data_IF_432814302522
#
_entry.id   IF_432814302522
#
_cell.length_a   1.000
_cell.length_b   1.000
_cell.length_c   1.000
_cell.angle_alpha   90.00
_cell.angle_beta   90.00
_cell.angle_gamma   90.00
#
_symmetry.space_group_name_H-M   'P 1'
#
loop_
_entity.id
_entity.type
_entity.pdbx_description
1 polymer ?
#
# COMPACT_ATOMS: atom_id res chain seq x y z
N UNK A 1 8.74 -5.81 13.96
CA UNK A 1 6.86 -6.72 13.59
C UNK A 1 7.64 -7.02 12.51
N UNK A 2 7.69 -8.37 12.01
CA UNK A 2 7.30 -8.68 10.82
C UNK A 2 5.81 -8.55 10.31
N UNK A 3 5.93 -8.35 9.08
CA UNK A 3 4.75 -7.69 8.54
C UNK A 3 4.23 -8.94 7.45
N UNK A 4 3.82 -9.47 7.39
CA UNK A 4 3.12 -10.72 6.63
C UNK A 4 2.84 -10.44 5.37
N UNK A 5 3.49 -9.83 4.37
CA UNK A 5 3.39 -9.26 3.14
C UNK A 5 4.94 -9.55 2.10
N UNK A 6 4.61 -10.04 0.57
CA UNK A 6 5.17 -9.78 -0.05
C UNK A 6 4.89 -9.06 -1.61
N UNK A 7 5.43 -7.50 -1.37
CA UNK A 7 5.14 -6.78 -2.37
C UNK A 7 6.29 -6.37 -3.02
N UNK A 8 5.81 -6.64 -4.85
CA UNK A 8 7.14 -6.46 -5.46
C UNK A 8 6.77 -5.66 -6.89
N UNK A 9 7.73 -4.64 -7.65
CA UNK A 9 7.32 -4.48 -8.79
C UNK A 9 8.49 -4.02 -9.35
N UNK A 10 7.77 -3.88 -10.64
CA UNK A 10 8.90 -4.07 -11.73
C UNK A 10 8.46 -3.42 -13.24
N UNK A 11 9.84 -2.37 -13.28
CA UNK A 11 9.87 -1.55 -14.58
C UNK A 11 9.61 -2.49 -15.87
N UNK A 12 9.31 -2.34 -16.94
CA UNK A 12 9.63 -2.92 -18.34
C UNK A 12 9.01 -1.96 -19.52
N UNK A 13 9.44 -2.23 -20.60
CA UNK A 13 9.61 -1.06 -21.70
C UNK A 13 7.75 -1.01 -22.08
N UNK A 14 7.74 0.26 -21.75
CA UNK A 14 5.98 0.92 -21.75
C UNK A 14 5.18 1.20 -20.47
N UNK A 15 5.76 0.68 -19.09
CA UNK A 15 5.02 0.81 -18.34
C UNK A 15 6.02 0.00 -17.00
N UNK A 16 4.85 -0.24 -15.93
CA UNK A 16 5.08 -0.67 -14.71
C UNK A 16 4.59 -1.67 -14.37
N UNK A 17 4.37 -2.91 -13.73
CA UNK A 17 4.14 -4.00 -12.84
C UNK A 17 3.69 -4.62 -11.44
N UNK A 18 3.28 -3.86 -10.93
CA UNK A 18 2.96 -3.99 -9.52
C UNK A 18 2.24 -5.23 -9.00
N UNK A 19 2.79 -5.92 -8.04
CA UNK A 19 1.89 -7.34 -7.76
C UNK A 19 2.28 -7.48 -5.97
N UNK A 20 1.26 -7.56 -5.00
CA UNK A 20 1.26 -8.27 -3.78
C UNK A 20 0.91 -9.72 -3.59
N UNK A 21 0.76 -10.31 -2.30
CA UNK A 21 0.30 -11.55 -1.81
C UNK A 21 -0.82 -10.84 -1.32
N UNK A 22 -2.20 -12.02 -0.44
CA UNK A 22 -3.22 -11.19 -0.74
C UNK A 22 -4.03 -11.82 1.05
N UNK A 23 -2.55 -12.25 1.87
CA UNK A 23 -2.39 -12.97 3.33
C UNK A 23 -2.42 -11.56 4.31
N UNK A 24 -3.37 -11.46 5.12
CA UNK A 24 -3.44 -10.71 6.15
C UNK A 24 -3.00 -11.51 7.44
N UNK A 25 -2.22 -10.73 8.14
CA UNK A 25 -1.80 -11.92 9.21
C UNK A 25 -1.98 -11.24 11.08
N UNK A 26 -2.70 -11.60 11.85
CA UNK A 26 -2.69 -10.88 13.30
C UNK A 26 -1.88 -11.74 14.18
N UNK A 27 -0.53 -11.47 13.93
CA UNK A 27 0.29 -12.19 14.89
C UNK A 27 0.54 -13.67 13.94
N UNK A 28 0.22 -14.95 14.50
CA UNK A 28 0.51 -15.99 14.41
C UNK A 28 -0.59 -16.30 13.90
N UNK A 29 -2.02 -15.93 13.49
CA UNK A 29 -3.22 -16.19 12.77
C UNK A 29 -3.29 -15.62 11.47
N UNK A 30 -4.08 -16.13 10.42
CA UNK A 30 -4.58 -15.67 9.23
C UNK A 30 -5.73 -14.71 9.53
N UNK A 31 -5.85 -13.84 9.42
CA UNK A 31 -7.08 -12.64 9.94
C UNK A 31 -7.65 -12.94 8.47
N UNK A 32 -6.85 -12.62 7.25
CA UNK A 32 -7.62 -12.55 6.06
C UNK A 32 -7.26 -13.19 4.88
N UNK A 33 -7.48 -13.86 4.58
CA UNK A 33 -7.08 -14.74 2.93
C UNK A 33 -6.95 -13.92 1.61
N UNK A 34 -7.60 -12.92 1.64
CA UNK A 34 -7.88 -12.29 0.09
C UNK A 34 -8.55 -10.82 0.50
N UNK A 35 -7.25 -10.29 1.21
CA UNK A 35 -6.91 -8.92 1.35
C UNK A 35 -6.15 -8.47 0.24
N UNK A 36 -6.86 -7.20 -0.07
CA UNK A 36 -6.37 -6.15 -1.32
C UNK A 36 -4.92 -5.45 -0.70
N UNK A 37 -4.04 -5.47 -1.38
CA UNK A 37 -3.05 -4.74 -1.20
C UNK A 37 -2.78 -3.25 -1.83
N UNK A 38 -3.00 -3.47 -3.03
CA UNK A 38 -2.67 -2.98 -4.13
C UNK A 38 -3.79 -1.70 -4.47
N UNK A 39 -3.34 -0.54 -3.94
CA UNK A 39 -4.01 0.61 -3.85
C UNK A 39 -3.79 1.91 -4.95
N UNK A 40 -5.17 2.07 -5.69
CA UNK A 40 -5.06 2.85 -6.89
C UNK A 40 -5.11 3.97 -6.29
N UNK A 41 -4.19 5.11 -6.53
CA UNK A 41 -4.14 6.64 -6.22
C UNK A 41 -4.14 7.50 -7.38
N UNK A 42 -4.70 7.20 -8.91
CA UNK A 42 -5.05 7.87 -9.80
C UNK A 42 -4.80 6.50 -10.68
N UNK A 43 -5.50 7.14 -12.41
CA UNK A 43 -5.91 6.72 -13.48
C UNK A 43 -3.75 5.91 -13.85
N UNK A 44 -3.23 6.60 -13.74
CA UNK A 44 -1.77 6.22 -14.01
C UNK A 44 -0.80 6.12 -12.98
N UNK A 45 -1.34 5.97 -11.23
CA UNK A 45 -0.36 5.18 -10.48
C UNK A 45 -1.12 4.70 -9.38
N UNK A 46 -0.16 3.63 -9.02
CA UNK A 46 -0.78 2.84 -7.95
C UNK A 46 0.55 2.63 -6.62
N UNK A 47 -0.04 2.15 -5.98
CA UNK A 47 0.93 1.47 -4.88
C UNK A 47 1.08 0.41 -4.00
N UNK A 48 1.31 -0.26 -3.61
CA UNK A 48 1.57 -1.71 -2.84
C UNK A 48 1.80 -1.42 -1.66
N UNK A 49 0.97 -1.39 0.00
CA UNK A 49 1.19 -1.40 0.67
C UNK A 49 1.66 -2.60 1.70
N UNK A 50 3.29 -2.64 2.40
CA UNK A 50 3.47 -3.65 3.68
C UNK A 50 3.65 -2.24 5.01
N UNK A 51 3.20 -3.31 6.00
CA UNK A 51 3.50 -2.86 7.44
C UNK A 51 2.11 -2.85 8.21
N UNK A 52 1.92 -1.97 8.64
CA UNK A 52 0.10 -2.08 9.64
C UNK A 52 -0.63 -1.58 8.35
N UNK A 53 -1.15 -2.13 8.32
CA UNK A 53 -2.44 -2.34 7.21
C UNK A 53 -3.61 -1.13 7.18
N UNK A 54 -3.46 -0.98 8.58
CA UNK A 54 -4.58 0.77 8.74
C UNK A 54 -3.81 1.81 8.27
N UNK A 55 -2.39 2.05 8.65
CA UNK A 55 -1.58 3.02 7.96
C UNK A 55 -1.34 3.09 6.71
N UNK A 56 -0.98 1.90 5.89
CA UNK A 56 -0.89 1.83 4.69
C UNK A 56 -2.55 2.44 3.75
N UNK A 57 -3.33 1.54 3.99
CA UNK A 57 -4.41 2.03 3.71
C UNK A 57 -4.86 3.55 3.54
N UNK A 58 -4.62 3.91 5.14
CA UNK A 58 -4.87 6.05 5.13
C UNK A 58 -4.11 6.13 4.46
N UNK A 59 -2.61 6.12 4.19
CA UNK A 59 -1.74 6.99 3.82
C UNK A 59 -1.87 7.41 2.45
N UNK A 60 -2.65 6.20 1.86
CA UNK A 60 -2.92 6.12 0.41
C UNK A 60 -4.23 6.59 0.18
N UNK A 61 -4.76 6.64 1.05
CA UNK A 61 -6.34 6.95 0.30
C UNK A 61 -6.15 8.48 0.78
N UNK A 62 -5.18 9.32 2.13
CA UNK A 62 -4.67 10.58 1.63
C UNK A 62 -4.38 11.22 0.61
N UNK A 63 -3.09 10.48 0.08
CA UNK A 63 -2.53 10.35 -0.72
C UNK A 63 -3.64 10.95 -2.31
N UNK A 64 -4.19 9.56 -2.45
CA UNK A 64 -5.13 9.20 -3.56
C UNK A 64 -6.27 10.74 -3.43
N UNK A 65 -6.57 11.13 -2.47
CA UNK A 65 -7.26 12.45 -2.17
C UNK A 65 -6.66 13.75 -2.64
N UNK A 66 -5.19 13.90 -2.01
CA UNK A 66 -4.66 15.15 -2.64
C UNK A 66 -4.30 15.60 -4.09
N UNK A 67 -4.04 14.00 -4.78
CA UNK A 67 -3.72 14.01 -6.03
C UNK A 67 -5.03 14.05 -6.84
N UNK A 68 -6.33 13.60 -6.46
CA UNK A 68 -7.31 13.79 -7.18
C UNK A 68 -7.95 15.83 -7.24
N UNK A 69 -7.47 15.87 -5.98
CA UNK A 69 -7.72 17.76 -5.67
C UNK A 69 -6.52 18.52 -6.81
N UNK A 70 -5.07 17.88 -6.70
CA UNK A 70 -4.81 18.64 -7.69
C UNK A 70 -5.10 18.39 -9.34
N UNK A 71 -5.65 17.10 -9.52
CA UNK A 71 -6.51 16.44 -10.83
C UNK A 71 -7.14 17.55 -11.50
N UNK A 72 -8.19 17.97 -10.40
CA UNK A 72 -9.95 18.62 -10.31
C UNK A 72 -9.17 19.60 -10.71
N UNK A 73 -8.40 20.63 -10.12
CA UNK A 73 -7.82 22.27 -10.05
C UNK A 73 -7.10 22.52 -11.51
N UNK A 74 -6.07 21.26 -12.06
CA UNK A 74 -5.83 21.46 -13.07
C UNK A 74 -6.76 21.25 -14.10
N UNK A 75 -7.60 20.53 -14.17
CA UNK A 75 -8.84 20.23 -14.78
C UNK A 75 -9.90 22.10 -15.41
N UNK A 76 -10.15 22.67 -14.00
CA UNK A 76 -10.79 23.47 -14.05
C UNK A 76 -9.67 24.81 -14.59
N UNK A 77 -8.39 24.71 -14.51
CA UNK A 77 -7.87 25.86 -15.40
C UNK A 77 -7.54 25.35 -16.58
N UNK A 78 -8.31 24.30 -17.26
CA UNK A 78 -8.21 23.87 -18.84
C UNK A 78 -9.17 24.91 -19.24
N UNK A 79 -9.17 25.41 -20.92
CA UNK A 79 -10.40 26.43 -21.19
C UNK A 79 -11.37 25.86 -21.58
N UNK A 80 -11.50 24.39 -22.06
CA UNK A 80 -12.43 23.85 -22.47
C UNK A 80 -13.46 22.80 -21.61
N UNK A 81 -13.12 24.08 -20.50
CA UNK A 81 -14.18 22.97 -19.17
C UNK A 81 -15.23 23.95 -18.58
N UNK A 82 -16.08 24.18 -19.17
CA UNK A 82 -17.24 24.43 -18.86
C UNK A 82 -18.06 23.40 -18.06
N UNK A 83 -18.43 23.64 -16.92
CA UNK A 83 -18.90 22.46 -16.19
C UNK A 83 -20.29 21.13 -16.71
N UNK A 84 -20.25 19.91 -17.51
CA UNK A 84 -21.38 19.95 -18.00
C UNK A 84 -22.27 19.73 -17.62
N UNK A 85 -22.31 19.79 -16.14
CA UNK A 85 -23.54 19.68 -14.85
C UNK A 85 -24.07 21.12 -14.73
N UNK A 86 -23.82 21.94 -15.75
CA UNK A 86 -24.50 23.83 -15.95
C UNK A 86 -25.08 23.49 -17.23
N UNK A 87 -25.08 22.80 -18.03
CA UNK A 87 -26.27 22.03 -19.46
C UNK A 87 -27.00 21.25 -19.31
N UNK A 88 -27.14 19.73 -17.87
CA UNK A 88 -27.51 19.37 -18.31
C UNK A 88 -29.14 19.56 -17.90
N UNK A 89 -30.07 19.10 -18.72
CA UNK A 89 -31.96 19.43 -18.41
C UNK A 89 -32.30 18.38 -18.34
N UNK A 90 -31.65 17.00 -18.24
CA UNK A 90 -32.43 15.70 -18.00
C UNK A 90 -31.74 14.67 -16.85
N UNK A 91 -32.05 14.23 -16.37
CA UNK A 91 -31.57 12.92 -15.47
C UNK A 91 -30.27 12.61 -16.26
N UNK A 92 -30.72 12.04 -17.09
CA UNK A 92 -29.95 10.93 -18.69
C UNK A 92 -28.78 11.93 -18.94
N UNK A 93 -28.76 12.97 -19.06
CA UNK A 93 -27.96 13.77 -19.30
C UNK A 93 -26.90 14.37 -18.46
N UNK A 94 -27.55 14.27 -16.96
CA UNK A 94 -26.67 14.09 -15.96
C UNK A 94 -25.83 12.80 -15.92
N UNK A 95 -26.48 11.92 -15.43
CA UNK A 95 -25.36 10.48 -16.06
C UNK A 95 -24.25 10.71 -17.36
N UNK A 96 -25.08 11.19 -18.71
CA UNK A 96 -23.75 11.18 -19.53
C UNK A 96 -22.77 12.35 -19.02
N UNK A 97 -23.07 13.47 -18.41
CA UNK A 97 -22.15 14.51 -18.09
C UNK A 97 -21.37 13.86 -17.18
N UNK A 98 -21.69 12.91 -15.80
CA UNK A 98 -20.55 12.43 -15.21
C UNK A 98 -19.63 11.73 -15.77
N UNK A 99 -20.10 10.36 -16.74
CA UNK A 99 -19.01 10.10 -17.44
C UNK A 99 -18.66 10.62 -18.25
N UNK A 100 -18.89 11.64 -18.80
CA UNK A 100 -17.57 12.31 -19.88
C UNK A 100 -17.04 13.77 -18.61
N UNK A 101 -17.45 13.74 -17.43
CA UNK A 101 -16.37 14.36 -16.88
C UNK A 101 -15.49 13.84 -15.77
N UNK A 102 -15.88 12.19 -15.94
CA UNK A 102 -15.01 11.06 -15.32
C UNK A 102 -13.76 10.81 -16.11
N UNK A 103 -13.94 11.00 -17.98
CA UNK A 103 -13.28 10.60 -18.62
C UNK A 103 -11.92 11.62 -18.86
N UNK A 104 -12.66 13.23 -18.43
CA UNK A 104 -12.13 13.93 -18.76
C UNK A 104 -10.59 14.13 -17.47
N UNK A 105 -11.13 13.64 -16.55
CA UNK A 105 -10.28 13.39 -15.19
C UNK A 105 -9.36 12.74 -15.51
N UNK A 106 -10.23 11.64 -16.05
CA UNK A 106 -8.81 10.52 -16.26
C UNK A 106 -7.64 10.77 -17.32
N UNK A 107 -7.86 11.66 -18.38
CA UNK A 107 -6.89 11.97 -19.15
C UNK A 107 -6.21 13.07 -19.25
N UNK A 108 -6.79 13.84 -17.69
CA UNK A 108 -5.91 15.24 -16.94
C UNK A 108 -5.21 14.59 -16.50
N UNK A 109 -5.26 13.25 -15.21
CA UNK A 109 -4.34 12.21 -14.41
C UNK A 109 -3.07 11.99 -15.15
N UNK A 110 -3.57 11.00 -16.51
CA UNK A 110 -2.58 10.48 -16.94
C UNK A 110 -1.59 11.20 -17.60
N UNK A 111 -2.07 12.56 -17.86
CA UNK A 111 -1.36 13.86 -18.88
C UNK A 111 -0.46 14.46 -18.06
N UNK A 112 -1.00 15.05 -16.48
CA UNK A 112 -0.72 15.81 -15.96
C UNK A 112 -0.10 15.15 -14.20
N UNK A 113 -0.53 14.46 -14.08
CA UNK A 113 -0.16 13.75 -12.63
C UNK A 113 1.04 13.13 -12.75
N UNK A 114 1.93 13.10 -12.02
CA UNK A 114 3.84 12.70 -12.17
C UNK A 114 3.48 12.14 -10.56
N UNK A 115 4.62 11.29 -10.95
CA UNK A 115 4.49 9.66 -10.20
C UNK A 115 5.45 10.66 -8.94
N UNK A 116 6.66 11.33 -9.62
CA UNK A 116 7.14 11.91 -8.22
C UNK A 116 6.58 12.59 -7.35
N UNK A 117 5.48 13.24 -8.19
CA UNK A 117 4.56 14.43 -7.07
C UNK A 117 4.29 13.19 -5.71
N UNK A 118 3.63 12.43 -6.86
CA UNK A 118 2.54 11.41 -5.59
C UNK A 118 3.53 10.68 -4.40
N UNK A 119 5.11 10.42 -4.95
CA UNK A 119 5.90 9.47 -4.07
C UNK A 119 6.72 10.54 -2.98
N UNK A 120 6.33 11.97 -3.20
CA UNK A 120 7.13 13.48 -2.66
C UNK A 120 5.96 13.69 -1.27
N UNK A 121 4.53 13.35 -1.53
CA UNK A 121 3.20 13.35 -0.98
C UNK A 121 3.48 12.23 0.07
N UNK A 122 3.56 10.93 0.00
CA UNK A 122 3.61 10.02 0.98
C UNK A 122 5.05 10.21 1.25
N UNK A 123 6.02 10.17 1.14
CA UNK A 123 7.59 10.49 1.76
C UNK A 123 7.30 11.72 2.67
N UNK A 124 6.49 12.59 2.59
CA UNK A 124 6.58 14.00 3.64
C UNK A 124 5.79 13.67 4.70
N UNK A 125 4.63 12.72 4.19
CA UNK A 125 3.67 12.59 5.50
C UNK A 125 4.85 11.67 6.61
N UNK A 126 4.67 10.08 5.71
CA UNK A 126 6.55 9.47 6.32
C UNK A 126 7.14 10.05 7.27
N UNK A 127 7.39 11.06 6.83
CA UNK A 127 8.85 11.61 7.71
C UNK A 127 8.35 12.45 8.57
N UNK A 128 6.84 13.34 8.42
CA UNK A 128 6.33 13.83 9.65
C UNK A 128 6.45 13.19 10.65
N UNK A 129 5.90 11.66 10.69
CA UNK A 129 5.55 11.43 11.83
C UNK A 129 6.41 10.07 12.47
N UNK A 130 8.00 10.55 11.84
CA UNK A 130 8.86 9.85 12.48
C UNK A 130 8.96 8.42 12.59
N UNK A 131 8.15 7.45 11.58
CA UNK A 131 8.31 6.00 11.58
C UNK A 131 7.14 5.56 12.48
N UNK A 132 6.39 6.49 13.25
CA UNK A 132 5.08 5.89 13.88
C UNK A 132 3.95 5.42 13.27
N UNK A 133 4.00 6.00 11.59
CA UNK A 133 3.16 5.52 10.79
C UNK A 133 4.30 4.15 10.13
N UNK A 134 3.77 2.87 10.20
CA UNK A 134 4.51 1.79 9.73
C UNK A 134 3.95 1.64 8.63
N UNK A 135 4.58 2.60 7.45
CA UNK A 135 3.84 1.77 6.13
C UNK A 135 4.98 1.78 5.58
N UNK A 136 5.31 0.68 4.48
CA UNK A 136 6.31 0.12 3.79
C UNK A 136 5.75 0.16 2.34
N UNK A 137 5.82 1.29 1.26
CA UNK A 137 5.67 1.09 -0.05
C UNK A 137 5.96 0.99 -1.21
N UNK A 138 5.22 0.06 -2.31
CA UNK A 138 6.00 0.44 -3.69
C UNK A 138 5.23 0.95 -4.14
N UNK A 139 5.51 2.74 -5.06
CA UNK A 139 4.48 3.21 -5.83
C UNK A 139 5.27 2.73 -7.43
N UNK A 140 4.35 2.60 -8.20
CA UNK A 140 4.64 2.57 -9.38
C UNK A 140 3.91 3.55 -10.46
N UNK A 141 4.43 4.05 -11.35
CA UNK A 141 3.51 4.60 -12.24
C UNK A 141 4.03 4.91 -13.42
N UNK A 142 3.16 5.54 -14.63
CA UNK A 142 3.76 6.14 -15.46
C UNK A 142 3.31 7.18 -16.17
N UNK A 143 4.46 8.20 -16.36
CA UNK A 143 4.12 9.86 -16.72
C UNK A 143 4.23 10.26 -17.74
N UNK A 144 4.47 11.69 -17.74
CA UNK A 144 5.02 11.44 -19.30
C UNK A 144 6.82 12.00 -19.61
N UNK A 145 7.59 12.09 -18.19
CA UNK A 145 8.91 11.72 -17.98
C UNK A 145 8.94 10.09 -18.81
N UNK A 146 8.13 9.08 -18.05
CA UNK A 146 8.40 7.59 -18.46
C UNK A 146 7.85 6.90 -17.37
N UNK A 147 8.07 5.52 -16.97
CA UNK A 147 7.57 4.72 -15.95
C UNK A 147 8.95 4.59 -14.24
N UNK A 148 7.97 4.91 -13.67
CA UNK A 148 8.69 5.16 -12.80
C UNK A 148 8.68 4.18 -11.40
N UNK A 149 9.07 3.43 -10.97
CA UNK A 149 9.09 2.85 -9.47
C UNK A 149 9.76 3.14 -8.22
N UNK A 150 9.05 4.08 -7.08
CA UNK A 150 9.71 4.35 -6.47
C UNK A 150 9.45 3.39 -4.95
N UNK A 151 10.66 3.11 -4.02
CA UNK A 151 10.28 2.78 -2.93
C UNK A 151 10.45 3.56 -1.70
N UNK A 152 9.24 3.58 -1.21
CA UNK A 152 8.99 4.36 0.06
C UNK A 152 9.33 3.49 1.15
N UNK A 153 10.29 3.75 2.43
CA UNK A 153 10.54 3.17 3.77
C UNK A 153 9.55 4.33 4.75
N UNK A 154 9.12 3.21 6.08
CA UNK A 154 8.02 3.73 6.83
C UNK A 154 9.34 5.12 7.32
N UNK A 155 10.12 4.91 7.78
CA UNK A 155 11.08 6.54 7.77
C UNK A 155 11.07 7.50 6.90
N UNK A 156 10.63 7.34 5.77
CA UNK A 156 10.35 8.83 4.96
C UNK A 156 11.94 8.62 3.85
N UNK A 157 12.22 7.78 4.06
CA UNK A 157 13.26 7.24 2.77
C UNK A 157 12.52 7.10 1.70
N UNK A 158 13.25 8.00 0.42
CA UNK A 158 12.87 7.60 -0.76
C UNK A 158 14.02 7.19 -1.93
N UNK A 159 13.79 6.13 -2.50
CA UNK A 159 14.51 5.65 -3.59
C UNK A 159 13.52 5.40 -5.07
N UNK A 160 14.21 5.98 -5.65
CA UNK A 160 13.77 5.30 -7.84
C UNK A 160 14.88 4.15 -7.96
N UNK A 161 13.68 2.95 -8.27
CA UNK A 161 14.73 1.72 -8.72
C UNK A 161 14.19 0.96 -10.00
N UNK A 162 14.68 0.46 -10.63
CA UNK A 162 13.61 -0.46 -12.05
C UNK A 162 12.87 -1.45 -11.72
N UNK A 163 13.66 -2.45 -10.34
CA UNK A 163 12.65 -3.23 -9.71
C UNK A 163 12.66 -2.94 -8.16
N UNK A 164 12.00 -3.54 -7.18
CA UNK A 164 11.55 -3.98 -5.94
C UNK A 164 11.30 -4.69 -5.45
N UNK A 165 11.58 -4.90 -3.97
CA UNK A 165 10.63 -6.17 -3.21
C UNK A 165 10.43 -5.44 -2.05
N UNK A 166 9.62 -5.11 -0.97
CA UNK A 166 9.51 -4.99 0.21
C UNK A 166 7.96 -6.06 1.02
N UNK A 167 8.39 -5.68 2.17
CA UNK A 167 7.65 -6.77 3.13
C UNK A 167 8.25 -8.02 4.06
N UNK A 168 8.05 -8.80 5.18
CA UNK A 168 8.82 -9.73 4.99
C UNK A 168 9.50 -11.10 4.24
N UNK A 169 8.53 -11.33 2.96
CA UNK A 169 9.07 -12.01 2.14
C UNK A 169 9.63 -11.02 0.94
N UNK A 170 10.11 -10.28 1.32
CA UNK A 170 10.98 -9.24 -0.05
C UNK A 170 12.16 -10.06 -0.22
N UNK A 171 12.94 -10.71 0.56
CA UNK A 171 14.08 -11.14 0.40
C UNK A 171 14.20 -12.19 -0.84
N UNK A 172 13.19 -13.28 -0.66
CA UNK A 172 12.64 -14.31 -1.55
C UNK A 172 12.19 -13.81 -3.02
N UNK A 173 11.87 -12.80 -2.98
CA UNK A 173 11.23 -12.24 -3.92
C UNK A 173 11.99 -11.45 -4.61
N UNK A 174 13.04 -10.58 -4.01
CA UNK A 174 14.11 -9.90 -4.36
C UNK A 174 15.47 -11.57 -5.21
N UNK A 175 15.24 -12.44 -5.09
CA UNK A 175 16.16 -13.41 -5.46
C UNK A 175 15.80 -13.70 -6.39
N UNK A 176 14.70 -13.76 -6.91
CA UNK A 176 14.29 -13.86 -7.90
C UNK A 176 13.57 -12.98 -9.18
N UNK A 177 13.99 -12.02 -8.76
CA UNK A 177 13.99 -10.22 -9.60
C UNK A 177 15.36 -10.27 -9.98
N UNK A 178 16.19 -10.58 -9.24
CA UNK A 178 17.51 -10.04 -9.29
C UNK A 178 18.19 -11.03 -10.44
N UNK A 179 17.70 -12.41 -10.28
CA UNK A 179 18.35 -13.62 -11.53
C UNK A 179 17.25 -13.14 -12.61
N UNK A 180 16.14 -12.94 -12.86
CA UNK A 180 15.38 -12.65 -14.32
C UNK A 180 15.21 -11.07 -14.71
N UNK A 181 15.57 -10.24 -13.64
CA UNK A 181 15.39 -8.90 -14.14
C UNK A 181 16.97 -8.54 -15.16
N UNK A 182 15.99 -8.07 -16.30
CA UNK A 182 17.01 -7.50 -17.38
C UNK A 182 16.30 -6.22 -18.14
N UNK A 183 17.05 -5.31 -18.79
CA UNK A 183 16.42 -3.92 -19.49
C UNK A 183 15.51 -4.54 -20.52
N UNK A 184 14.72 -3.18 -20.87
CA UNK A 184 13.61 -3.78 -21.97
C UNK A 184 13.04 -5.33 -21.92
N UNK A 185 12.67 -5.67 -21.03
CA UNK A 185 11.14 -6.89 -20.27
C UNK A 185 10.42 -6.00 -21.40
N UNK A 186 9.69 -6.97 -22.00
CA UNK A 186 8.42 -7.16 -22.45
C UNK A 186 6.98 -7.48 -21.53
N UNK A 187 5.86 -6.97 -21.67
CA UNK A 187 5.06 -6.65 -20.82
C UNK A 187 4.53 -7.98 -19.69
N UNK A 188 4.54 -9.18 -20.42
CA UNK A 188 4.23 -10.19 -20.30
C UNK A 188 5.23 -11.02 -19.35
N UNK A 189 6.56 -10.32 -19.79
CA UNK A 189 7.76 -11.45 -19.04
C UNK A 189 8.11 -10.77 -17.63
N UNK A 190 7.87 -9.59 -17.45
CA UNK A 190 7.26 -8.35 -16.43
C UNK A 190 6.14 -8.93 -15.20
N UNK A 191 5.17 -9.52 -15.83
CA UNK A 191 3.82 -9.67 -15.14
C UNK A 191 4.67 -11.33 -14.38
N UNK A 192 5.16 -12.53 -15.52
CA UNK A 192 5.41 -13.58 -14.77
C UNK A 192 6.85 -13.89 -14.22
N UNK A 193 7.72 -12.37 -14.43
CA UNK A 193 8.82 -12.27 -13.28
C UNK A 193 8.54 -11.54 -12.28
N UNK A 194 7.24 -10.83 -11.66
CA UNK A 194 6.59 -10.70 -10.48
C UNK A 194 5.65 -11.69 -9.57
N UNK A 195 5.09 -12.09 -11.05
CA UNK A 195 4.69 -13.59 -10.25
C UNK A 195 5.29 -14.70 -9.79
N UNK A 196 6.60 -14.71 -10.24
CA UNK A 196 7.42 -15.95 -9.82
C UNK A 196 7.83 -15.42 -8.45
N UNK A 197 8.38 -14.09 -8.34
CA UNK A 197 8.93 -13.13 -7.28
C UNK A 197 8.08 -13.37 -6.09
N UNK A 198 6.50 -13.14 -6.48
CA UNK A 198 5.79 -13.43 -4.92
C UNK A 198 5.33 -14.27 -4.54
N UNK A 199 5.38 -15.08 -5.56
CA UNK A 199 4.97 -17.09 -5.51
C UNK A 199 6.44 -17.21 -4.45
N UNK A 200 7.29 -17.01 -4.74
CA UNK A 200 8.92 -17.54 -3.89
C UNK A 200 8.58 -16.65 -2.47
N UNK A 201 8.01 -15.42 -2.29
CA UNK A 201 7.80 -15.05 -1.18
C UNK A 201 6.35 -16.00 -0.31
N UNK A 202 5.85 -16.24 -1.07
CA UNK A 202 4.42 -17.08 -0.27
C UNK A 202 4.91 -18.35 -0.26
N UNK A 203 5.97 -18.99 -1.00
CA UNK A 203 6.43 -20.13 -0.80
C UNK A 203 7.54 -20.89 0.57
N UNK A 204 8.43 -19.02 0.92
CA UNK A 204 9.26 -19.03 1.69
C UNK A 204 9.23 -17.91 3.46
N UNK A 205 7.89 -17.40 3.43
CA UNK A 205 7.54 -16.38 3.87
C UNK A 205 6.17 -16.87 4.49
N UNK A 206 6.32 -17.45 5.94
CA UNK A 206 5.04 -17.39 6.78
C UNK A 206 4.15 -16.44 6.66
N UNK A 207 4.48 -15.38 7.03
CA UNK A 207 4.07 -14.12 6.99
C UNK A 207 3.22 -13.75 5.24
N UNK A 208 3.65 -14.41 4.40
CA UNK A 208 3.25 -14.22 3.12
C UNK A 208 1.69 -14.99 2.82
N UNK A 209 1.07 -15.22 1.66
CA UNK A 209 0.15 -16.74 1.22
C UNK A 209 -0.93 -16.30 0.43
N UNK A 210 -1.68 -17.01 0.14
CA UNK A 210 -2.82 -16.91 -0.42
C UNK A 210 -2.52 -17.13 -1.92
N UNK A 211 -3.42 -16.41 -2.60
CA UNK A 211 -3.10 -15.22 -4.26
C UNK A 211 -2.56 -14.65 -3.94
N UNK A 212 -2.13 -14.27 -5.45
CA UNK A 212 -1.37 -13.06 -5.98
C UNK A 212 -2.26 -12.20 -6.76
N UNK A 213 -2.27 -10.93 -6.49
CA UNK A 213 -2.44 -9.85 -6.98
C UNK A 213 -1.62 -9.10 -8.23
N UNK A 214 -2.71 -8.40 -9.29
CA UNK A 214 -1.63 -7.86 -10.32
C UNK A 214 -2.02 -6.55 -10.21
N UNK A 215 -1.25 -5.51 -10.61
CA UNK A 215 -1.52 -4.42 -11.46
C UNK A 215 -0.74 -3.98 -12.19
N UNK A 216 -1.07 -3.81 -13.78
CA UNK A 216 -0.31 -2.86 -15.03
C UNK A 216 -0.79 -1.90 -14.96
N UNK A 217 0.23 -1.00 -15.53
CA UNK A 217 0.01 0.21 -15.63
C UNK A 217 1.31 0.73 -16.67
N UNK A 218 0.10 1.15 -17.85
CA UNK A 218 0.86 1.17 -19.35
C UNK A 218 0.23 3.14 -19.69
N UNK A 219 0.92 3.84 -20.67
CA UNK A 219 1.04 4.94 -20.50
C UNK A 219 -0.44 4.73 -21.60
N UNK A 220 -0.78 3.92 -22.69
CA UNK A 220 -1.66 3.70 -23.73
C UNK A 220 -3.43 3.15 -22.80
N UNK A 221 -3.06 2.39 -22.08
CA UNK A 221 -4.22 1.56 -21.61
C UNK A 221 -4.59 1.92 -20.53
N UNK A 222 -3.36 2.40 -19.17
CA UNK A 222 -3.88 3.01 -18.22
C UNK A 222 -3.17 2.27 -17.36
N UNK A 223 -4.12 1.68 -16.08
CA UNK A 223 -3.90 0.72 -14.78
C UNK A 223 -5.22 -0.25 -15.18
N UNK A 224 -4.61 -1.31 -15.16
CA UNK A 224 -5.49 -2.73 -15.33
C UNK A 224 -4.67 -3.64 -14.24
N UNK A 225 -6.12 -3.77 -12.73
CA UNK A 225 -6.41 -4.29 -11.80
C UNK A 225 -6.56 -5.70 -12.11
N UNK A 226 -5.74 -6.63 -12.24
CA UNK A 226 -6.03 -8.22 -11.96
C UNK A 226 -6.42 -8.58 -10.80
N UNK A 227 -7.60 -8.95 -9.84
CA UNK A 227 -7.26 -9.95 -8.65
C UNK A 227 -7.37 -11.02 -8.76
N UNK A 228 -6.76 -12.08 -7.93
CA UNK A 228 -6.25 -13.61 -8.32
C UNK A 228 -5.62 -14.33 -9.32
N UNK A 229 -4.96 -13.05 -9.81
CA UNK A 229 -4.09 -13.52 -11.05
C UNK A 229 -3.27 -14.82 -11.11
N UNK A 230 -3.14 -15.43 -10.19
CA UNK A 230 -2.73 -16.82 -9.30
C UNK A 230 -3.45 -16.87 -7.93
N UNK A 231 -3.94 -18.30 -8.05
CA UNK A 231 -4.82 -18.51 -7.32
C UNK A 231 -4.14 -19.96 -6.48
N UNK A 232 -3.67 -20.37 -5.20
CA UNK A 232 -3.21 -21.01 -4.65
C UNK A 232 -4.06 -22.69 -5.28
N UNK A 233 -3.37 -23.62 -5.22
CA UNK A 233 -4.28 -24.86 -5.82
C UNK A 233 -5.14 -24.98 -4.18
N UNK A 234 -4.13 -25.60 -3.41
CA UNK A 234 -4.63 -25.45 -1.86
C UNK A 234 -5.44 -24.62 -1.18
N UNK A 235 -6.13 -23.94 -1.87
CA UNK A 235 -7.31 -22.97 -1.38
C UNK A 235 -8.65 -23.29 -1.82
N UNK A 236 -9.19 -24.12 -0.82
CA UNK A 236 -10.65 -24.94 -1.27
C UNK A 236 -11.47 -23.11 -0.55
N UNK A 237 -12.48 -22.93 -1.53
CA UNK A 237 -13.27 -21.87 -0.79
C UNK A 237 -14.47 -22.54 -0.21
N UNK A 238 -14.35 -24.03 -0.65
CA UNK A 238 -15.60 -24.39 0.30
C UNK A 238 -15.70 -24.81 1.56
N UNK A 239 -14.13 -24.62 2.29
CA UNK A 239 -14.57 -25.02 3.36
C UNK A 239 -14.64 -24.22 4.40
N UNK A 240 -15.61 -22.93 3.91
CA UNK A 240 -15.95 -22.06 4.95
C UNK A 240 -17.80 -21.88 4.12
N UNK A 241 -17.86 -23.00 3.61
CA UNK A 241 -19.45 -22.98 3.75
C UNK A 241 -20.10 -23.22 4.86
N UNK A 242 -20.71 -22.11 5.19
CA UNK A 242 -21.03 -22.52 6.73
C UNK A 242 -21.53 -23.72 7.03
N UNK A 243 -21.39 -24.25 7.84
CA UNK A 243 -21.47 -25.63 8.75
C UNK A 243 -22.60 -25.43 9.28
N UNK A 244 -23.82 -25.18 8.83
CA UNK A 244 -25.43 -24.81 9.07
C UNK A 244 -25.75 -25.37 10.32
N UNK A 245 -25.15 -25.10 11.39
CA UNK A 245 -25.29 -26.41 12.78
C UNK A 245 -27.26 -26.68 12.53
N UNK A 246 -27.57 -27.85 12.80
CA UNK A 246 -28.74 -28.72 12.57
C UNK A 246 -29.88 -27.30 13.75
N UNK A 247 -31.08 -26.79 13.32
CA UNK A 247 -32.00 -26.32 14.27
C UNK A 247 -32.19 -26.74 15.40
N UNK A 248 -32.04 -26.28 16.25
CA UNK A 248 -31.87 -26.61 17.69
C UNK A 248 -30.99 -27.32 18.31
N UNK A 249 -30.16 -27.19 18.09
CA UNK A 249 -28.23 -26.93 18.79
C UNK A 249 -27.78 -26.06 19.41
N UNK A 250 -28.70 -25.05 19.26
CA UNK A 250 -28.35 -23.79 20.60
C UNK A 250 -29.40 -23.82 21.32
N UNK A 251 -28.98 -24.02 22.65
CA UNK A 251 -29.70 -24.32 23.85
C UNK A 251 -30.50 -22.63 24.15
N UNK A 252 -31.55 -22.39 24.15
CA UNK A 252 -32.08 -21.20 24.60
C UNK A 252 -32.20 -21.25 25.76
N UNK A 253 -31.37 -20.70 26.88
CA UNK A 253 -31.59 -20.71 28.26
C UNK A 253 -32.43 -19.35 28.69
N UNK A 254 -33.62 -19.91 28.35
CA UNK A 254 -34.68 -18.73 28.98
C UNK A 254 -35.58 -17.45 28.40
N UNK A 255 -36.07 -17.49 26.78
CA UNK A 255 -37.46 -16.90 26.64
C UNK A 255 -38.18 -16.54 27.76
N UNK A 256 -37.87 -15.51 28.39
CA UNK A 256 -38.42 -15.54 30.06
C UNK A 256 -40.23 -14.46 29.92
N UNK A 257 -40.61 -15.39 29.01
CA UNK A 257 -42.12 -14.62 29.32
C UNK A 257 -42.42 -14.01 31.17
N UNK A 258 -42.69 -12.98 30.61
CA UNK A 258 -43.06 -12.23 31.71
C UNK A 258 -44.54 -12.97 32.46
N UNK A 259 -44.18 -13.59 33.40
CA UNK A 259 -44.82 -14.03 34.49
C UNK A 259 -44.90 -13.44 35.67
N UNK A 260 -46.15 -12.78 36.30
CA UNK A 260 -46.03 -11.91 37.23
C UNK A 260 -45.27 -12.98 38.79
N UNK A 261 -44.16 -12.25 38.79
CA UNK A 261 -43.42 -12.87 39.94
C UNK A 261 -44.09 -11.92 41.22
N UNK A 262 -45.00 -12.23 42.37
CA UNK A 262 -45.11 -11.75 43.45
C UNK A 262 -44.01 -11.20 44.72
N UNK A 263 -44.12 -10.16 44.77
CA UNK A 263 -43.04 -9.39 45.56
C UNK A 263 -43.04 -10.15 47.01
N UNK A 264 -42.32 -11.05 46.90
CA UNK A 264 -42.03 -11.41 48.96
C UNK A 264 -40.73 -10.32 49.04
N UNK A 265 -40.29 -9.70 50.48
CA UNK A 265 -39.75 -9.26 51.32
C UNK A 265 -37.98 -9.31 50.83
N UNK A 266 -37.03 -8.60 50.51
CA UNK A 266 -36.29 -8.46 50.33
C UNK A 266 -35.39 -7.80 51.59
N UNK A 267 -35.00 -9.65 52.34
CA UNK A 267 -33.71 -9.12 53.24
C UNK A 267 -32.34 -8.04 52.79
N UNK A 268 -32.35 -7.05 53.70
CA UNK A 268 -30.50 -6.71 53.61
C UNK A 268 -29.89 -7.51 53.82
N UNK A 269 -28.88 -7.38 52.83
CA UNK A 269 -27.55 -8.26 52.63
C UNK A 269 -26.81 -7.24 53.41
N UNK A 270 -25.54 -7.69 54.02
CA UNK A 270 -24.91 -7.29 55.16
C UNK A 270 -23.43 -7.10 53.79
N UNK A 271 -23.47 -5.37 54.32
CA UNK A 271 -21.69 -5.29 54.05
C UNK A 271 -19.97 -5.61 54.07
N UNK A 272 -19.71 -6.03 53.10
CA UNK A 272 -18.37 -6.72 54.00
C UNK A 272 -17.44 -5.57 53.98
N UNK A 273 -16.57 -5.61 54.76
CA UNK A 273 -15.23 -4.51 54.92
C UNK A 273 -14.73 -4.90 53.92
N UNK A 274 -13.94 -3.62 53.44
CA UNK A 274 -12.96 -3.25 52.53
C UNK A 274 -11.47 -3.12 53.27
N UNK A 275 -10.65 -3.90 53.23
CA UNK A 275 -9.18 -4.03 53.77
C UNK A 275 -8.84 -5.06 52.91
N UNK A 276 -8.13 -4.73 51.90
CA UNK A 276 -7.36 -5.78 51.42
C UNK A 276 -7.13 -5.84 49.95
N UNK A 277 -7.23 -4.75 49.49
CA UNK A 277 -6.25 -4.91 47.61
C UNK A 277 -4.87 -4.82 48.21
N UNK A 278 -4.50 -5.96 47.71
CA UNK A 278 -2.78 -6.19 47.77
C UNK A 278 -2.38 -5.29 46.49
N UNK A 279 -1.23 -4.88 46.67
CA UNK A 279 -0.27 -3.69 45.58
C UNK A 279 0.07 -4.49 45.07
N UNK A 280 -0.63 -4.75 43.22
CA UNK A 280 0.03 -5.78 42.21
C UNK A 280 1.08 -4.08 41.89
N UNK A 281 2.55 -4.75 41.86
CA UNK A 281 3.57 -4.28 41.41
C UNK A 281 3.66 -4.01 39.96
N UNK A 282 4.00 -2.60 39.74
CA UNK A 282 4.35 -1.96 38.75
C UNK A 282 5.39 -2.96 37.85
N UNK A 283 5.02 -3.59 36.86
CA UNK A 283 6.64 -4.20 36.27
C UNK A 283 7.56 -3.07 35.34
N UNK A 284 9.02 -2.84 36.08
CA UNK A 284 9.71 -1.90 35.70
C UNK A 284 9.86 -2.39 33.90
N UNK A 285 10.03 -1.11 33.56
CA UNK A 285 10.42 -1.00 32.00
C UNK A 285 11.92 -1.19 31.96
N UNK A 286 12.02 -2.43 30.94
CA UNK A 286 13.64 -2.36 30.43
C UNK A 286 14.62 -1.04 29.82
N UNK A 287 15.68 -0.76 30.71
CA UNK A 287 16.00 0.92 30.55
C UNK A 287 17.34 0.05 29.63
N UNK A 288 17.24 1.38 28.35
CA UNK A 288 18.00 1.44 26.97
C UNK A 288 19.57 0.63 27.54
N UNK A 289 20.40 0.12 26.77
CA UNK A 289 21.26 -0.16 27.11
C UNK A 289 22.69 0.29 26.57
N UNK A 290 23.20 1.39 27.80
CA UNK A 290 24.15 1.64 27.34
C UNK A 290 25.29 1.95 26.24
N UNK A 291 25.69 2.52 26.11
CA UNK A 291 26.57 2.64 24.85
C UNK A 291 27.93 1.88 25.15
N UNK A 292 28.71 0.86 24.42
CA UNK A 292 29.54 0.44 24.34
C UNK A 292 30.12 1.33 23.34
N UNK A 293 31.37 1.87 23.84
CA UNK A 293 32.64 2.97 22.84
C UNK A 293 33.23 1.74 22.18
N UNK A 294 33.26 1.20 20.98
CA UNK A 294 34.41 0.77 20.06
C UNK A 294 35.14 1.19 19.21
N UNK A 295 36.30 0.94 19.62
CA UNK A 295 37.47 1.33 18.75
C UNK A 295 37.50 1.68 17.49
N UNK A 296 37.72 2.79 17.13
CA UNK A 296 38.11 3.21 15.23
C UNK A 296 39.23 2.08 14.96
N UNK A 297 38.64 1.47 14.15
CA UNK A 297 39.64 0.80 13.14
C UNK A 297 39.74 1.24 12.02
N UNK A 298 40.58 1.61 11.15
CA UNK A 298 40.80 2.21 10.02
C UNK A 298 39.98 1.04 8.98
N UNK A 299 39.21 1.92 8.22
CA UNK A 299 39.29 1.41 6.58
C UNK A 299 38.94 2.36 5.56
N UNK A 300 39.52 2.21 4.48
CA UNK A 300 40.06 3.40 4.08
C UNK A 300 39.07 3.86 3.16
N UNK A 301 39.25 5.46 2.68
CA UNK A 301 38.38 6.58 2.03
C UNK A 301 37.98 5.96 0.37
N UNK A 302 36.76 5.44 0.20
CA UNK A 302 36.37 5.60 -1.04
C UNK A 302 35.87 6.71 -1.73
N UNK A 303 37.17 7.73 -1.39
CA UNK A 303 37.19 9.48 -2.49
C UNK A 303 37.39 9.46 -3.53
N UNK A 304 37.29 8.77 -4.81
CA UNK A 304 37.78 8.49 -5.85
C UNK A 304 36.50 8.01 -6.58
N UNK A 305 35.99 8.69 -6.62
CA UNK A 305 34.80 8.45 -7.62
C UNK A 305 33.69 9.27 -7.95
N UNK A 306 34.03 10.82 -7.05
CA UNK A 306 33.44 12.01 -7.62
C UNK A 306 34.00 12.63 -8.62
N UNK A 307 35.26 12.44 -8.84
CA UNK A 307 35.98 13.41 -9.66
C UNK A 307 35.90 13.52 -11.16
N UNK A 308 35.03 12.90 -12.15
CA UNK A 308 34.91 12.74 -13.43
C UNK A 308 33.70 12.88 -14.44
N UNK A 309 32.32 13.62 -13.71
CA UNK A 309 31.28 14.17 -14.24
C UNK A 309 31.18 15.71 -14.04
N UNK A 310 32.17 16.48 -13.35
CA UNK A 310 32.19 17.98 -13.73
C UNK A 310 32.84 18.88 -14.27
N UNK A 311 33.34 18.58 -15.26
CA UNK A 311 33.83 19.15 -16.61
C UNK A 311 33.38 18.80 -17.71
N UNK A 312 32.39 18.92 -18.21
CA UNK A 312 31.68 19.24 -19.33
C UNK A 312 30.43 20.17 -19.62
N UNK A 313 30.52 20.85 -18.58
CA UNK A 313 29.53 22.01 -18.93
C UNK A 313 30.21 23.69 -18.85
N UNK A 314 31.41 23.86 -19.49
CA UNK A 314 31.58 25.33 -19.82
C UNK A 314 32.37 25.43 -21.23
N UNK A 315 31.49 25.27 -21.87
CA UNK A 315 32.11 26.14 -23.00
C UNK A 315 30.72 26.60 -24.47
N UNK A 316 30.51 27.45 -24.60
CA UNK A 316 29.91 28.12 -26.32
C UNK A 316 28.38 28.32 -25.93
N UNK A 317 28.51 29.11 -25.31
CA UNK A 317 27.10 30.99 -26.20
C UNK A 317 25.78 30.71 -26.53
N UNK A 318 25.28 31.52 -25.93
CA UNK A 318 24.51 32.46 -26.64
C UNK A 318 23.03 32.68 -25.84
N UNK A 319 23.26 33.58 -24.25
CA UNK A 319 22.43 33.95 -23.52
C UNK A 319 21.49 35.30 -24.50
N UNK A 320 20.78 35.14 -25.14
CA UNK A 320 20.07 36.37 -26.13
C UNK A 320 18.83 36.61 -25.32
N UNK A 321 18.76 37.99 -24.26
CA UNK A 321 18.05 38.47 -23.33
C UNK A 321 16.37 38.96 -24.17
N UNK A 322 15.32 38.48 -24.17
CA UNK A 322 14.63 39.30 -24.90
C UNK A 322 13.49 39.86 -23.32
N UNK A 323 13.07 40.92 -23.47
CA UNK A 323 12.37 41.83 -22.55
C UNK A 323 11.13 41.63 -22.30
#
# INVERSE_FOLDING_TARGET
MKTGTTIAGVVFEGGVVLGADTRATGGKTVCDRNCDKIHILASNIACCGAGTSADAVRITEGARLALLRMAREMQACLPSSRSPLLQCQSRADEERALASCDSGLDEVQRKHLRVGAAALLLKRHLFRYQGTVSAALVLGGVDVIGEHIYQIHEGGSLAEVEFTAMGSGSLAALSVLERGYRENLTEQEAKELVLEGIAAGIDNDLGSGSNIDLCVITAERGLEHHRGAWTDPGLDDDDIAARELPEGSRGSENDNKMGQVQHTDARPIPRGDREGVAKRAQSPHPAAPATASVSRSRVPSIARALHRSLVLLRSSDALVLCK
#
